data_IF_118945014337
#
_entry.id   IF_118945014337
#
_cell.length_a   1.000
_cell.length_b   1.000
_cell.length_c   1.000
_cell.angle_alpha   90.00
_cell.angle_beta   90.00
_cell.angle_gamma   90.00
#
_symmetry.space_group_name_H-M   'P 1'
#
loop_
_entity.id
_entity.type
_entity.pdbx_description
1 polymer ?
#
# COMPACT_ATOMS: atom_id res chain seq x y z
N UNK A 1 0.78 11.80 18.83
CA UNK A 1 0.27 11.58 18.35
C UNK A 1 -0.56 11.23 17.29
N UNK A 2 -0.29 11.60 17.17
CA UNK A 2 -1.56 11.21 17.07
C UNK A 2 -1.26 11.05 15.70
N UNK A 3 -1.70 10.78 15.80
CA UNK A 3 -2.42 10.21 14.92
C UNK A 3 -2.85 10.53 14.45
N UNK A 4 -3.05 10.64 13.80
CA UNK A 4 -4.09 10.41 13.29
C UNK A 4 -4.02 9.72 12.33
N UNK A 5 -3.96 9.87 11.48
CA UNK A 5 -3.89 9.10 10.68
C UNK A 5 -4.58 10.22 9.64
N UNK A 6 -4.52 9.85 8.92
CA UNK A 6 -5.57 11.02 7.74
C UNK A 6 -6.36 9.59 7.09
N UNK A 7 -7.12 10.13 7.09
CA UNK A 7 -7.83 8.86 5.84
C UNK A 7 -7.62 9.01 4.85
N UNK A 8 -6.98 10.20 4.42
CA UNK A 8 -7.22 10.14 2.70
C UNK A 8 -5.49 9.84 2.09
N UNK A 9 -5.42 9.07 1.17
CA UNK A 9 -4.29 9.06 0.42
C UNK A 9 -3.23 10.17 0.30
N UNK A 10 -4.07 10.99 -0.32
CA UNK A 10 -3.77 12.28 -0.82
C UNK A 10 -2.76 13.58 0.04
N UNK A 11 -3.99 13.24 1.21
CA UNK A 11 -3.29 13.99 2.39
C UNK A 11 -2.14 13.72 3.02
N UNK A 12 -0.98 12.58 2.54
CA UNK A 12 0.08 12.32 3.19
C UNK A 12 0.80 12.87 2.67
N UNK A 13 2.06 13.32 3.68
CA UNK A 13 3.62 13.80 3.01
C UNK A 13 3.93 12.42 2.52
N UNK A 14 5.00 12.84 1.68
CA UNK A 14 6.18 11.95 1.23
C UNK A 14 6.57 11.22 1.99
N UNK A 15 7.15 11.65 3.24
CA UNK A 15 7.52 10.86 3.96
C UNK A 15 6.91 10.24 4.88
N UNK A 16 5.27 10.21 5.03
CA UNK A 16 4.73 9.66 5.46
C UNK A 16 3.97 8.42 4.73
N UNK A 17 3.88 8.60 3.17
CA UNK A 17 3.76 7.41 2.29
C UNK A 17 4.94 6.88 2.22
N UNK A 18 6.14 6.92 1.98
CA UNK A 18 7.05 6.15 2.53
C UNK A 18 7.15 5.14 3.32
N UNK A 19 6.91 6.12 4.69
CA UNK A 19 6.62 4.90 5.91
C UNK A 19 5.67 3.97 5.87
N UNK A 20 4.78 4.25 5.44
CA UNK A 20 3.56 3.24 5.38
C UNK A 20 4.31 2.25 3.90
N UNK A 21 4.67 2.52 3.37
CA UNK A 21 5.07 1.55 2.22
C UNK A 21 6.22 0.88 2.78
N UNK A 22 7.27 1.51 4.11
CA UNK A 22 8.14 0.34 4.35
C UNK A 22 8.38 -0.25 5.23
N UNK A 23 7.06 -0.28 5.92
CA UNK A 23 6.89 -1.23 6.97
C UNK A 23 7.33 -2.78 5.92
N UNK A 24 8.07 -3.94 7.02
CA UNK A 24 8.41 -4.88 5.98
C UNK A 24 7.40 -5.81 5.94
N UNK A 25 6.51 -5.96 6.58
CA UNK A 25 5.15 -6.57 6.08
C UNK A 25 4.27 -5.86 5.27
N UNK A 26 4.27 -4.65 5.35
CA UNK A 26 3.43 -3.82 4.21
C UNK A 26 4.64 -3.87 3.06
N UNK A 27 5.52 -3.53 2.41
CA UNK A 27 6.46 -4.07 2.00
C UNK A 27 6.26 -5.18 1.11
N UNK A 28 6.61 -6.43 1.12
CA UNK A 28 5.88 -7.73 1.01
C UNK A 28 4.38 -7.70 0.87
N UNK A 29 3.06 -7.36 1.15
CA UNK A 29 2.18 -6.86 0.92
C UNK A 29 2.13 -6.38 -0.95
N UNK A 30 3.27 -5.27 -0.90
CA UNK A 30 2.89 -4.28 -1.36
C UNK A 30 3.53 -5.34 -2.59
N UNK A 31 4.30 -5.88 -2.72
CA UNK A 31 5.19 -6.90 -4.07
C UNK A 31 4.55 -7.78 -4.37
N UNK A 32 3.76 -7.96 -3.28
CA UNK A 32 2.98 -9.68 -3.75
C UNK A 32 1.95 -9.11 -4.68
N UNK A 33 1.34 -8.08 -4.24
CA UNK A 33 0.00 -7.11 -4.79
C UNK A 33 0.33 -7.06 -6.44
N UNK A 34 1.99 -6.31 -6.29
CA UNK A 34 2.18 -5.99 -8.07
C UNK A 34 2.21 -7.43 -8.15
N UNK A 35 2.71 -8.29 -8.03
CA UNK A 35 2.77 -9.65 -9.00
C UNK A 35 1.50 -10.12 -9.49
N UNK A 36 0.50 -10.18 -8.54
CA UNK A 36 -0.83 -10.68 -8.47
C UNK A 36 -1.90 -9.99 -7.78
N UNK A 37 -2.60 -9.68 -7.95
CA UNK A 37 -4.07 -9.35 -7.25
C UNK A 37 -4.66 -10.23 -6.71
N UNK A 38 -5.03 -10.41 -5.14
CA UNK A 38 -5.42 -11.67 -4.34
C UNK A 38 -5.80 -11.12 -3.39
N UNK A 39 -6.94 -12.45 -3.25
CA UNK A 39 -7.77 -12.20 -1.81
C UNK A 39 -7.08 -12.17 -0.94
N UNK A 40 -7.67 -12.17 0.44
CA UNK A 40 -6.95 -12.25 1.74
C UNK A 40 -6.31 -13.24 1.65
N UNK A 41 -6.85 -14.26 1.69
CA UNK A 41 -6.72 -15.85 1.73
C UNK A 41 -5.42 -16.43 1.23
N UNK A 42 -5.13 -16.00 0.00
CA UNK A 42 -4.02 -15.85 -0.77
C UNK A 42 -2.72 -15.19 -0.28
N UNK A 43 -2.73 -14.11 0.16
CA UNK A 43 -1.90 -12.77 0.93
C UNK A 43 -1.52 -13.53 2.41
N UNK A 44 -2.52 -14.55 2.94
CA UNK A 44 -1.63 -15.03 4.38
C UNK A 44 -0.89 -15.75 4.27
N UNK A 45 -0.92 -16.69 2.76
CA UNK A 45 0.04 -17.94 2.57
C UNK A 45 1.17 -17.47 2.08
N UNK A 46 1.20 -16.14 1.81
CA UNK A 46 2.69 -15.62 1.53
C UNK A 46 3.04 -14.72 2.67
N UNK A 47 2.31 -14.19 3.63
CA UNK A 47 2.55 -13.64 4.90
C UNK A 47 1.93 -14.15 5.76
N UNK A 48 2.43 -15.33 6.80
CA UNK A 48 1.85 -15.74 7.64
C UNK A 48 1.90 -15.47 9.14
N UNK A 49 0.76 -14.50 9.21
CA UNK A 49 0.95 -13.68 10.29
C UNK A 49 -0.91 -13.81 10.91
N UNK A 50 -0.92 -13.44 11.97
CA UNK A 50 -2.26 -13.33 12.47
C UNK A 50 -3.11 -12.56 11.45
N UNK A 51 -4.59 -12.95 10.82
CA UNK A 51 -5.51 -12.27 9.85
C UNK A 51 -5.88 -11.05 10.76
N UNK A 52 -5.68 -11.01 12.09
CA UNK A 52 -6.07 -9.46 12.28
C UNK A 52 -5.14 -8.21 12.15
N UNK A 53 -3.70 -9.22 12.63
CA UNK A 53 -2.62 -7.81 12.06
C UNK A 53 -2.34 -8.17 10.57
N UNK A 54 -2.85 -8.92 9.56
CA UNK A 54 -2.75 -8.45 8.46
C UNK A 54 -3.90 -7.47 7.73
N UNK A 55 -5.13 -7.81 8.46
CA UNK A 55 -6.48 -7.15 8.08
C UNK A 55 -5.68 -5.39 8.80
N UNK A 56 -4.98 -5.26 9.38
CA UNK A 56 -4.33 -3.84 9.85
C UNK A 56 -3.79 -3.77 9.54
N UNK A 57 -2.38 -4.04 8.54
CA UNK A 57 -1.78 -3.34 7.21
C UNK A 57 -2.45 -3.52 6.18
N UNK A 58 -3.24 -4.36 5.90
CA UNK A 58 -4.10 -4.03 4.44
C UNK A 58 -4.84 -2.66 4.36
N UNK A 59 -5.87 -2.60 5.90
CA UNK A 59 -6.11 -1.29 6.05
C UNK A 59 -5.34 0.17 5.81
N UNK A 60 -3.94 -0.13 6.48
CA UNK A 60 -2.96 1.11 6.20
C UNK A 60 -3.14 1.34 5.28
N UNK A 61 -2.85 0.42 4.07
CA UNK A 61 -2.36 0.27 2.86
C UNK A 61 -3.25 1.25 2.17
N UNK A 62 -4.53 0.67 2.73
CA UNK A 62 -5.55 1.13 1.37
C UNK A 62 -6.15 2.59 2.11
N UNK A 63 -6.12 3.01 3.00
CA UNK A 63 -5.87 4.41 3.57
C UNK A 63 -5.09 5.37 3.27
N UNK A 64 -3.89 4.82 2.66
CA UNK A 64 -2.85 5.30 2.24
C UNK A 64 -2.51 5.80 0.69
N UNK A 65 -3.78 5.02 0.06
CA UNK A 65 -4.02 5.32 -0.99
C UNK A 65 -3.48 3.92 -2.32
N UNK A 66 -2.62 3.46 -1.55
CA UNK A 66 -1.82 2.56 -2.19
C UNK A 66 -2.12 0.96 -2.71
N UNK A 67 -3.62 0.82 -2.26
CA UNK A 67 -4.13 -0.74 -2.41
C UNK A 67 -5.70 0.01 -2.56
N UNK A 68 -6.30 -0.93 -3.11
CA UNK A 68 -7.74 -0.71 -4.23
C UNK A 68 -8.52 -1.97 -3.40
N UNK A 69 -9.55 -2.23 -3.41
CA UNK A 69 -10.34 -3.21 -3.00
C UNK A 69 -11.20 -3.54 -3.80
N UNK A 70 -11.85 -4.62 -4.10
CA UNK A 70 -13.03 -4.82 -5.13
C UNK A 70 -14.17 -6.45 -4.16
N UNK A 71 -15.44 -5.84 -4.33
CA UNK A 71 -15.95 -7.10 -3.72
C UNK A 71 -16.77 -7.76 -4.36
N UNK A 72 -16.17 -9.22 -4.36
CA UNK A 72 -16.66 -10.27 -5.62
C UNK A 72 -17.76 -11.16 -4.41
N UNK A 73 -19.17 -11.04 -4.65
CA UNK A 73 -19.42 -12.39 -3.91
C UNK A 73 -19.26 -11.70 -1.89
N UNK A 74 -18.80 -12.62 -1.40
CA UNK A 74 -18.63 -12.35 0.17
C UNK A 74 -17.07 -12.29 0.11
N UNK A 75 -16.44 -12.08 -1.04
CA UNK A 75 -14.60 -12.28 -0.89
C UNK A 75 -14.46 -10.95 -1.48
N UNK A 76 -13.11 -10.22 -0.22
CA UNK A 76 -13.04 -8.89 -0.93
C UNK A 76 -11.53 -8.94 -1.58
N UNK A 77 -11.19 -8.79 -2.97
CA UNK A 77 -9.98 -9.18 -3.65
C UNK A 77 -9.02 -7.73 -3.49
N UNK A 78 -7.62 -7.46 -3.11
CA UNK A 78 -7.07 -6.36 -3.00
C UNK A 78 -5.79 -6.17 -4.53
N UNK A 79 -5.34 -5.41 -4.71
CA UNK A 79 -4.81 -5.05 -5.99
C UNK A 79 -4.13 -3.34 -5.71
N UNK A 80 -3.17 -3.34 -6.17
CA UNK A 80 -2.39 -1.98 -5.90
C UNK A 80 -3.36 -0.77 -7.25
N UNK A 81 -3.02 0.09 -5.87
CA UNK A 81 -4.03 1.24 -6.61
C UNK A 81 -2.97 1.69 -8.27
N UNK A 82 -3.94 2.32 -9.00
CA UNK A 82 -3.22 2.30 -10.54
C UNK A 82 -2.09 3.34 -10.47
N UNK A 83 -2.17 4.29 -9.40
CA UNK A 83 -0.84 5.13 -9.24
C UNK A 83 -0.04 5.07 -7.89
N UNK A 84 -0.25 4.07 -7.35
CA UNK A 84 0.53 3.47 -5.99
C UNK A 84 2.24 3.63 -6.91
N UNK A 85 2.16 2.56 -7.68
CA UNK A 85 4.24 3.00 -7.95
C UNK A 85 4.51 4.45 -7.82
N UNK A 86 3.73 5.22 -9.22
CA UNK A 86 4.43 6.59 -9.61
C UNK A 86 4.17 7.09 -8.01
N UNK A 87 3.19 7.34 -7.42
CA UNK A 87 3.42 8.07 -6.37
C UNK A 87 4.65 7.49 -5.47
N UNK A 88 4.75 6.86 -5.15
CA UNK A 88 5.74 6.04 -4.26
C UNK A 88 7.25 6.82 -4.82
N UNK A 89 7.08 6.58 -5.90
CA UNK A 89 8.62 7.16 -6.95
C UNK A 89 8.64 8.53 -6.95
N UNK A 90 7.44 9.48 -7.00
CA UNK A 90 7.24 10.46 -6.75
C UNK A 90 7.53 10.83 -5.44
N UNK A 91 7.57 10.02 -4.18
CA UNK A 91 7.95 10.43 -3.29
C UNK A 91 9.16 10.45 -2.20
N UNK A 92 10.43 9.62 -3.23
CA UNK A 92 11.51 9.48 -3.29
C UNK A 92 12.22 10.93 -3.26
N UNK A 93 13.67 10.92 -2.50
CA UNK A 93 14.00 12.06 -2.01
C UNK A 93 14.98 12.07 -3.31
N UNK A 94 14.71 13.50 -3.63
CA UNK A 94 15.72 13.74 -4.69
C UNK A 94 14.81 13.38 -5.72
N UNK A 95 13.61 12.96 -6.13
CA UNK A 95 12.98 12.60 -7.10
C UNK A 95 12.59 13.58 -7.84
N UNK A 96 13.06 14.11 -9.34
CA UNK A 96 12.81 14.73 -9.97
C UNK A 96 11.94 14.78 -10.84
N UNK A 97 10.88 14.82 -10.55
CA UNK A 97 9.77 14.73 -11.71
C UNK A 97 10.02 15.14 -12.43
N UNK A 98 10.96 15.73 -13.55
CA UNK A 98 10.76 16.16 -14.21
C UNK A 98 11.86 16.07 -14.45
N UNK A 99 12.52 16.33 -15.20
CA UNK A 99 13.42 15.66 -15.71
C UNK A 99 13.92 15.02 -15.70
N UNK A 100 14.53 15.10 -16.45
CA UNK A 100 14.91 13.98 -16.46
C UNK A 100 16.33 14.44 -17.27
N UNK A 101 16.44 14.65 -17.01
CA UNK A 101 17.46 15.22 -17.49
C UNK A 101 17.93 14.66 -17.72
N UNK A 102 19.15 14.92 -18.50
CA UNK A 102 19.64 14.57 -19.06
C UNK A 102 20.29 14.35 -19.17
#
# INVERSE_FOLDING_TARGET
MLEVLPARGKDLTAAELLAVAADPIRWTLLNQLAADGSCVCKLQEHVPIAANLLSYHLKVLREAGLVTTSRRGRWIDYALAPAALDRLHAALPGAVTTAPVP
#
